data_IF_358095692427
#
_entry.id   IF_358095692427
#
_cell.length_a   1.000
_cell.length_b   1.000
_cell.length_c   1.000
_cell.angle_alpha   90.00
_cell.angle_beta   90.00
_cell.angle_gamma   90.00
#
_symmetry.space_group_name_H-M   'P 1'
#
loop_
_entity.id
_entity.type
_entity.pdbx_description
1 polymer ?
#
# COMPACT_ATOMS: atom_id res chain seq x y z
N UNK A 1 12.54 -0.04 2.02
CA UNK A 1 11.31 -0.72 2.46
C UNK A 1 10.44 0.06 1.36
N UNK A 2 9.11 -0.77 1.09
CA UNK A 2 8.16 0.05 0.21
C UNK A 2 6.63 0.23 0.74
N UNK A 3 6.12 0.78 0.36
CA UNK A 3 4.83 1.34 1.31
C UNK A 3 4.08 2.07 0.06
N UNK A 4 2.75 1.54 0.00
CA UNK A 4 1.49 2.08 -0.39
C UNK A 4 1.16 2.88 0.44
N UNK A 5 0.03 4.10 0.20
CA UNK A 5 -0.65 5.32 1.06
C UNK A 5 -1.95 5.12 0.09
N UNK A 6 -2.77 4.44 0.51
CA UNK A 6 -3.83 5.05 -0.08
C UNK A 6 -4.63 5.89 0.72
N UNK A 7 -5.10 6.96 -0.55
CA UNK A 7 -5.98 7.97 0.39
C UNK A 7 -7.37 7.79 -0.61
N UNK A 8 -8.57 7.57 0.01
CA UNK A 8 -10.17 7.32 -0.27
C UNK A 8 -10.76 7.93 0.49
N UNK A 9 -12.25 7.92 0.31
CA UNK A 9 -13.25 8.63 1.05
C UNK A 9 -14.83 7.36 0.79
N UNK A 10 -14.53 6.20 -0.25
CA UNK A 10 -15.00 5.14 -0.06
C UNK A 10 -15.17 4.23 -1.25
N UNK A 11 -16.27 3.48 -1.34
CA UNK A 11 -16.35 2.30 -1.92
C UNK A 11 -15.71 1.81 -2.69
N UNK A 12 -15.13 0.97 -3.12
CA UNK A 12 -14.39 0.36 -4.36
C UNK A 12 -15.93 -0.94 -4.66
N UNK A 13 -16.48 0.16 -5.92
CA UNK A 13 -17.11 -0.39 -6.89
C UNK A 13 -16.82 -0.95 -8.29
N UNK A 14 -15.86 -1.49 -8.52
CA UNK A 14 -15.37 -2.21 -9.81
C UNK A 14 -14.11 -2.59 -9.88
N UNK A 15 -14.19 -3.35 -10.09
CA UNK A 15 -12.91 -4.72 -10.62
C UNK A 15 -12.70 -5.55 -9.52
N UNK A 16 -11.37 -5.70 -9.82
CA UNK A 16 -10.93 -7.13 -8.69
C UNK A 16 -11.06 -6.21 -7.19
N UNK A 17 -11.36 -7.13 -5.92
CA UNK A 17 -11.45 -7.15 -4.48
C UNK A 17 -9.72 -6.13 -4.03
N UNK A 18 -10.20 -4.93 -3.70
CA UNK A 18 -8.80 -4.27 -3.09
C UNK A 18 -7.91 -4.73 -2.12
N UNK A 19 -8.45 -5.55 -1.20
CA UNK A 19 -7.98 -6.15 -0.43
C UNK A 19 -7.15 -7.48 -0.79
N UNK A 20 -7.54 -8.45 -1.92
CA UNK A 20 -6.86 -9.12 -2.70
C UNK A 20 -5.48 -8.41 -3.45
N UNK A 21 -5.63 -7.14 -4.00
CA UNK A 21 -4.34 -6.59 -4.94
C UNK A 21 -3.67 -6.45 -3.34
N UNK A 22 -4.13 -5.77 -2.24
CA UNK A 22 -3.52 -5.22 -1.39
C UNK A 22 -2.79 -6.37 -0.62
N UNK A 23 -3.59 -7.70 -0.15
CA UNK A 23 -2.10 -9.05 0.03
C UNK A 23 -1.26 -9.61 -1.43
N UNK A 24 -1.54 -9.42 -2.55
CA UNK A 24 -0.16 -9.72 -3.59
C UNK A 24 1.08 -8.33 -3.02
N UNK A 25 0.44 -7.66 -3.28
CA UNK A 25 1.51 -5.74 -2.54
C UNK A 25 2.04 -6.56 -1.11
N UNK A 26 1.78 -6.80 -0.12
CA UNK A 26 2.36 -7.39 0.88
C UNK A 26 3.10 -8.71 0.53
N UNK A 27 3.25 -9.68 -0.50
CA UNK A 27 3.47 -11.03 -0.74
C UNK A 27 5.19 -10.14 -1.42
N UNK A 28 4.89 -9.18 -1.62
CA UNK A 28 6.07 -8.48 -2.39
C UNK A 28 6.94 -7.53 -1.85
N UNK A 29 6.57 -7.75 -0.28
CA UNK A 29 7.47 -6.96 0.50
C UNK A 29 6.94 -5.23 0.52
N UNK A 30 5.72 -5.12 -0.16
CA UNK A 30 5.02 -3.94 0.11
C UNK A 30 3.82 -3.64 0.83
N UNK A 31 3.72 -2.89 2.38
CA UNK A 31 3.28 -2.91 2.71
C UNK A 31 1.93 -1.70 2.52
N UNK A 32 0.89 -1.95 2.30
CA UNK A 32 -0.18 -1.08 2.00
C UNK A 32 -0.91 -0.63 3.49
N UNK A 33 -0.84 0.93 3.55
CA UNK A 33 -1.89 1.53 4.78
C UNK A 33 -2.81 2.13 3.67
N UNK A 34 -4.06 2.82 4.60
CA UNK A 34 -5.14 3.08 4.07
C UNK A 34 -5.74 4.60 5.01
N UNK A 35 -5.59 5.49 4.48
CA UNK A 35 -6.63 6.50 5.04
C UNK A 35 -7.62 7.28 4.29
N UNK A 36 -8.87 6.84 5.62
CA UNK A 36 -10.25 6.89 4.52
C UNK A 36 -10.46 8.42 5.24
N UNK A 37 -10.74 9.47 4.32
CA UNK A 37 -11.25 11.44 4.52
C UNK A 37 -12.67 11.01 4.65
N UNK A 38 -12.68 11.95 5.66
CA UNK A 38 -14.05 12.22 5.87
C UNK A 38 -14.70 13.75 5.95
N UNK A 39 -15.89 14.13 5.55
CA UNK A 39 -16.41 15.08 5.90
C UNK A 39 -16.65 15.55 7.17
N UNK A 40 -16.96 16.59 7.56
CA UNK A 40 -17.19 16.94 9.28
C UNK A 40 -18.61 16.39 9.29
N UNK A 41 -19.32 15.53 10.21
CA UNK A 41 -20.27 14.90 10.14
C UNK A 41 -21.21 13.62 9.10
N UNK A 42 -20.09 13.11 8.33
CA UNK A 42 -20.16 12.05 7.54
C UNK A 42 -19.71 10.84 7.98
N UNK A 43 -19.09 10.78 9.66
CA UNK A 43 -17.81 9.94 10.28
C UNK A 43 -18.60 8.48 10.52
N UNK A 44 -20.11 8.10 9.98
CA UNK A 44 -20.63 7.27 9.69
C UNK A 44 -21.29 6.30 8.74
N UNK A 45 -20.82 6.79 7.48
CA UNK A 45 -21.22 6.29 6.34
C UNK A 45 -19.71 5.77 5.59
N UNK A 46 -18.72 5.73 5.98
CA UNK A 46 -17.51 5.08 4.82
C UNK A 46 -17.70 3.69 5.35
N UNK A 47 -17.28 3.05 4.04
CA UNK A 47 -16.69 1.50 4.38
C UNK A 47 -15.11 1.27 5.01
N UNK A 48 -15.63 1.61 6.01
CA UNK A 48 -14.79 1.30 7.53
C UNK A 48 -14.33 -0.16 7.20
N UNK A 49 -15.10 -0.77 6.80
CA UNK A 49 -14.70 -2.45 6.61
C UNK A 49 -14.24 -2.56 5.57
N UNK A 50 -13.99 -2.05 4.46
CA UNK A 50 -12.99 -2.06 3.62
C UNK A 50 -11.77 -1.36 3.88
N UNK A 51 -12.11 0.00 4.29
CA UNK A 51 -10.33 0.75 4.55
C UNK A 51 -9.58 -0.31 4.87
N UNK A 52 -10.29 -1.00 6.39
CA UNK A 52 -9.45 -1.79 7.41
C UNK A 52 -8.76 -3.34 6.66
N UNK A 53 -10.61 -3.43 6.03
CA UNK A 53 -9.83 -4.92 5.46
C UNK A 53 -8.38 -4.56 4.15
N UNK A 54 -8.61 -3.62 3.42
CA UNK A 54 -7.44 -3.63 2.57
C UNK A 54 -6.09 -3.20 3.35
N UNK A 55 -6.29 -2.50 4.12
CA UNK A 55 -4.88 -2.49 5.20
C UNK A 55 -4.32 -3.56 5.71
N UNK A 56 -5.41 -4.20 6.72
CA UNK A 56 -4.83 -5.57 6.99
C UNK A 56 -4.41 -6.38 6.24
N UNK A 57 -4.96 -6.71 5.12
CA UNK A 57 -4.35 -7.53 3.77
C UNK A 57 -3.26 -7.17 3.22
N UNK A 58 -2.87 -5.42 3.30
CA UNK A 58 -1.29 -5.60 2.75
C UNK A 58 -0.69 -5.24 4.36
N UNK A 59 -1.03 -5.90 4.87
CA UNK A 59 -0.32 -5.77 6.40
C UNK A 59 0.58 -4.33 7.07
N UNK A 60 -0.30 -3.15 6.73
CA UNK A 60 -0.40 -1.90 7.16
C UNK A 60 -1.10 -1.34 8.13
N UNK A 61 -1.85 -0.28 8.25
CA UNK A 61 -2.90 0.20 8.95
C UNK A 61 -3.87 0.95 8.71
N UNK A 62 -4.89 1.59 8.96
CA UNK A 62 -6.20 1.82 8.28
C UNK A 62 -6.28 3.50 9.60
N UNK A 63 -6.77 4.23 9.04
CA UNK A 63 -7.21 5.27 9.55
C UNK A 63 -8.39 6.30 8.82
N UNK A 64 -9.30 6.59 9.37
CA UNK A 64 -10.30 7.11 9.15
C UNK A 64 -10.21 8.74 9.50
N UNK A 65 -9.92 9.69 9.05
CA UNK A 65 -9.84 11.49 9.74
C UNK A 65 -10.54 11.99 8.90
N UNK A 66 -10.17 13.44 9.48
CA UNK A 66 -10.94 14.40 8.33
C UNK A 66 -9.84 14.91 7.59
N UNK A 67 -10.03 15.90 6.55
CA UNK A 67 -8.79 16.85 5.81
C UNK A 67 -8.18 17.26 6.66
N UNK A 68 -8.26 18.17 7.60
CA UNK A 68 -7.24 18.89 8.22
C UNK A 68 -6.61 18.01 9.31
N UNK A 69 -6.58 16.65 9.68
CA UNK A 69 -5.65 16.19 10.58
C UNK A 69 -4.96 15.28 9.50
N UNK A 70 -5.45 15.40 8.02
CA UNK A 70 -4.52 14.01 6.54
C UNK A 70 -2.96 14.34 6.67
N UNK A 71 -2.29 15.28 7.22
CA UNK A 71 -1.17 15.25 6.98
C UNK A 71 -0.29 14.76 8.21
N UNK A 72 -1.04 15.24 9.47
CA UNK A 72 -0.04 14.69 10.92
C UNK A 72 -0.80 13.46 10.66
N UNK A 73 -1.38 12.85 9.96
CA UNK A 73 -1.91 11.10 10.01
C UNK A 73 -0.89 10.95 8.91
N UNK A 74 -0.94 11.28 7.85
CA UNK A 74 -0.24 10.29 6.88
C UNK A 74 1.42 10.15 7.03
N UNK A 75 1.94 11.47 7.85
CA UNK A 75 3.62 10.92 8.09
C UNK A 75 3.55 10.30 9.92
N UNK A 76 2.38 10.15 10.39
CA UNK A 76 2.65 9.05 11.35
C UNK A 76 2.70 7.79 11.17
N UNK A 77 1.17 7.66 9.97
CA UNK A 77 1.44 6.12 9.61
C UNK A 77 2.53 5.69 8.50
N UNK A 78 3.35 6.72 7.71
CA UNK A 78 4.58 6.19 7.18
C UNK A 78 6.00 5.60 8.44
N UNK A 79 5.78 6.37 9.33
CA UNK A 79 6.37 6.49 10.50
C UNK A 79 6.50 5.09 11.32
N UNK A 80 5.40 5.07 11.75
CA UNK A 80 4.66 3.72 12.33
C UNK A 80 5.30 2.43 11.69
N UNK A 81 4.65 2.89 10.13
CA UNK A 81 4.97 1.33 9.27
C UNK A 81 6.26 1.27 9.04
N UNK A 82 7.45 2.30 9.06
CA UNK A 82 9.04 1.67 9.36
C UNK A 82 9.09 1.32 10.23
N UNK A 83 8.99 1.46 11.17
CA UNK A 83 9.09 1.11 12.66
C UNK A 83 8.89 -0.35 12.63
N UNK A 84 7.93 0.09 12.76
CA UNK A 84 6.74 -1.84 12.80
C UNK A 84 7.83 -3.09 11.69
N UNK A 85 7.95 -2.32 10.30
CA UNK A 85 8.49 -3.18 9.38
C UNK A 85 10.12 -3.81 10.25
N UNK A 86 11.16 -3.00 10.47
CA UNK A 86 12.33 -3.09 10.97
C UNK A 86 11.81 -4.11 12.49
N UNK A 87 11.07 -3.80 13.34
CA UNK A 87 10.95 -4.52 14.51
C UNK A 87 10.82 -5.87 14.24
N UNK A 88 9.33 -6.12 13.02
CA UNK A 88 9.37 -6.93 12.73
C UNK A 88 10.29 -8.31 12.17
N UNK A 89 11.23 -7.32 11.42
CA UNK A 89 12.40 -8.00 10.60
C UNK A 89 13.23 -8.31 11.90
N UNK A 90 13.45 -7.40 12.65
CA UNK A 90 14.23 -7.76 14.06
C UNK A 90 13.85 -8.82 14.69
N UNK A 91 12.98 -8.64 14.77
CA UNK A 91 12.13 -10.21 15.92
C UNK A 91 12.38 -11.58 15.33
N UNK A 92 12.18 -11.28 13.97
CA UNK A 92 12.44 -12.67 13.32
C UNK A 92 13.94 -13.43 13.19
N UNK A 93 14.76 -11.96 13.15
CA UNK A 93 16.15 -12.83 13.31
C UNK A 93 16.63 -12.98 14.35
N UNK A 94 15.92 -12.63 15.91
CA UNK A 94 16.17 -12.79 17.28
C UNK A 94 15.62 -14.48 17.06
N UNK A 95 14.64 -14.14 16.42
CA UNK A 95 13.72 -15.82 16.78
C UNK A 95 14.56 -16.87 16.44
N UNK A 96 15.37 -16.48 15.02
CA UNK A 96 15.55 -17.59 14.06
C UNK A 96 17.14 -17.96 14.63
N UNK A 97 17.84 -16.71 15.15
CA UNK A 97 19.23 -17.14 15.81
C UNK A 97 19.31 -17.42 17.40
N UNK A 98 18.13 -16.82 17.99
CA UNK A 98 18.76 -16.96 19.66
C UNK A 98 17.68 -17.55 20.07
N UNK A 99 16.47 -17.73 19.80
CA UNK A 99 15.38 -18.21 20.12
C UNK A 99 14.46 -17.67 21.06
N UNK A 100 14.56 -16.26 20.77
CA UNK A 100 13.76 -15.32 21.50
C UNK A 100 12.69 -14.79 20.65
N UNK A 101 11.24 -14.80 20.95
CA UNK A 101 10.33 -14.12 20.51
C UNK A 101 10.32 -12.97 20.05
N UNK A 102 10.85 -11.95 21.10
CA UNK A 102 10.61 -10.63 20.94
C UNK A 102 11.67 -9.65 21.14
N UNK A 103 12.22 -8.29 20.97
CA UNK A 103 12.86 -7.81 21.37
C UNK A 103 12.78 -7.40 23.29
N UNK A 104 11.50 -7.31 23.55
CA UNK A 104 11.04 -7.37 24.63
C UNK A 104 11.53 -8.03 26.07
N UNK A 105 11.91 -9.17 25.53
CA UNK A 105 12.30 -10.53 26.49
C UNK A 105 13.74 -10.90 26.32
N UNK A 106 14.38 -9.73 25.75
CA UNK A 106 15.75 -9.35 25.82
C UNK A 106 16.49 -8.60 27.47
N UNK A 107 17.46 -9.22 28.25
CA UNK A 107 17.59 -8.44 29.19
C UNK A 107 18.00 -6.70 29.20
N UNK A 108 17.72 -5.99 29.81
CA UNK A 108 17.40 -4.64 29.69
C UNK A 108 19.44 -3.68 28.93
N UNK A 109 20.14 -4.09 29.35
CA UNK A 109 21.39 -3.66 28.55
C UNK A 109 21.21 -3.99 26.79
N UNK A 110 20.94 -5.45 26.60
CA UNK A 110 20.91 -5.84 25.03
C UNK A 110 19.78 -4.64 24.17
N UNK A 111 18.32 -5.15 25.25
CA UNK A 111 17.32 -4.65 24.96
C UNK A 111 17.66 -3.06 24.46
N UNK A 112 18.30 -2.09 25.36
CA UNK A 112 18.38 -1.22 24.74
C UNK A 112 19.31 -0.52 23.63
N UNK A 113 20.56 -1.90 23.42
CA UNK A 113 21.07 -1.89 22.54
C UNK A 113 20.45 -1.86 20.88
N UNK A 114 19.43 -3.20 21.34
CA UNK A 114 18.92 -3.63 19.80
C UNK A 114 17.78 -2.45 19.42
N UNK A 115 17.09 -1.72 20.53
CA UNK A 115 16.40 -0.46 20.07
C UNK A 115 17.09 0.82 19.45
N UNK A 116 18.27 1.19 19.73
CA UNK A 116 19.34 1.81 19.56
C UNK A 116 19.16 1.49 17.81
N UNK A 117 20.02 0.43 17.92
CA UNK A 117 19.98 -0.40 16.21
C UNK A 117 19.12 0.00 15.74
N UNK A 118 17.61 -0.59 15.62
CA UNK A 118 16.77 -0.55 15.33
C UNK A 118 16.09 0.95 14.82
N UNK A 119 16.44 2.31 15.74
CA UNK A 119 15.78 3.78 15.40
C UNK A 119 17.52 4.09 14.06
N UNK A 120 18.15 3.90 14.00
CA UNK A 120 18.85 3.89 13.32
C UNK A 120 18.99 3.52 12.08
N UNK A 121 18.42 2.28 12.08
CA UNK A 121 17.90 1.39 10.95
C UNK A 121 16.56 2.32 10.09
N UNK A 122 16.01 2.80 11.03
CA UNK A 122 14.52 3.76 10.93
C UNK A 122 14.76 4.87 10.33
N UNK A 123 15.82 5.63 10.58
CA UNK A 123 16.54 6.67 9.60
C UNK A 123 17.46 6.70 7.90
N UNK A 124 18.42 5.68 8.07
CA UNK A 124 19.29 5.38 7.29
C UNK A 124 18.81 4.24 6.15
N UNK A 125 17.54 3.26 6.30
CA UNK A 125 17.14 2.83 5.30
C UNK A 125 16.35 3.58 4.39
N UNK A 126 16.75 2.92 3.16
CA UNK A 126 15.86 2.80 1.66
C UNK A 126 14.26 3.46 2.18
N UNK A 127 13.79 4.31 1.15
CA UNK A 127 12.32 4.35 1.54
C UNK A 127 11.25 4.87 0.43
N UNK A 128 10.89 3.83 0.04
CA UNK A 128 10.21 4.10 -1.26
C UNK A 128 8.60 4.04 -0.57
N UNK A 129 7.61 5.42 -1.13
CA UNK A 129 6.27 5.66 -0.71
C UNK A 129 5.81 5.78 -1.70
N UNK A 130 5.17 5.07 -2.14
CA UNK A 130 4.40 5.70 -3.36
C UNK A 130 2.33 6.26 -2.78
N UNK A 131 1.75 7.22 -3.00
CA UNK A 131 0.60 7.68 -2.99
C UNK A 131 -0.79 7.59 -3.84
N UNK A 132 -1.39 6.63 -3.60
CA UNK A 132 -2.10 6.32 -4.46
C UNK A 132 -3.48 7.28 -4.25
N UNK A 133 -4.18 8.19 -5.02
CA UNK A 133 -5.20 8.96 -4.47
C UNK A 133 -6.30 9.17 -5.07
N UNK A 134 -7.40 8.59 -4.67
CA UNK A 134 -8.49 8.76 -5.02
C UNK A 134 -9.17 10.08 -5.90
N UNK A 135 -9.53 10.04 -7.29
CA UNK A 135 -10.35 11.44 -7.63
C UNK A 135 -11.56 11.10 -7.64
N UNK A 136 -11.85 10.31 -7.18
CA UNK A 136 -13.67 10.51 -7.04
C UNK A 136 -14.20 11.99 -7.29
N UNK A 137 -15.23 11.64 -7.46
CA UNK A 137 -16.15 13.27 -7.79
C UNK A 137 -16.17 13.99 -5.85
N UNK A 138 -16.06 13.06 -5.26
CA UNK A 138 -16.30 13.02 -3.59
C UNK A 138 -15.03 13.26 -2.72
N UNK A 139 -13.93 12.99 -3.44
CA UNK A 139 -12.91 14.10 -3.24
C UNK A 139 -12.76 15.63 -3.51
N UNK A 140 -13.20 15.64 -4.05
CA UNK A 140 -13.04 17.40 -4.77
C UNK A 140 -12.87 18.21 -3.57
N UNK A 141 -13.21 18.37 -2.73
CA UNK A 141 -13.65 19.35 -1.56
C UNK A 141 -11.80 18.99 -0.95
N UNK A 142 -11.58 17.79 -0.74
CA UNK A 142 -10.79 17.27 0.14
C UNK A 142 -9.36 17.51 -0.69
N UNK A 143 -9.32 17.46 -1.72
CA UNK A 143 -7.88 17.39 -2.56
C UNK A 143 -6.90 18.67 -2.61
N UNK A 144 -7.13 19.48 -1.58
CA UNK A 144 -6.08 20.71 -1.42
C UNK A 144 -5.49 20.37 0.34
N UNK A 145 -6.43 19.34 0.95
CA UNK A 145 -5.76 19.09 1.80
C UNK A 145 -4.91 17.54 1.51
N UNK A 146 -4.78 17.00 0.49
CA UNK A 146 -4.50 15.88 0.00
C UNK A 146 -2.68 16.43 -0.36
N UNK A 147 -3.32 17.43 -1.40
CA UNK A 147 -1.96 17.98 -1.44
C UNK A 147 -0.90 18.51 -0.69
N UNK A 148 -1.62 19.41 0.51
CA UNK A 148 -0.98 19.83 1.35
C UNK A 148 0.01 18.71 2.36
N UNK A 149 -0.46 17.38 2.54
CA UNK A 149 -0.44 16.23 2.93
C UNK A 149 0.95 15.48 2.27
N UNK A 150 1.17 15.44 1.23
CA UNK A 150 2.21 14.93 0.14
C UNK A 150 3.32 16.11 0.19
N UNK A 151 3.01 17.18 0.18
CA UNK A 151 4.31 18.48 0.38
C UNK A 151 5.09 18.06 1.27
N UNK A 152 3.84 18.33 2.99
CA UNK A 152 4.54 18.31 3.71
C UNK A 152 4.98 16.96 3.97
N UNK A 153 4.80 15.32 3.48
CA UNK A 153 5.55 14.20 3.58
C UNK A 153 6.68 14.18 2.69
N UNK A 154 6.93 14.74 1.62
CA UNK A 154 8.13 14.62 0.85
C UNK A 154 8.81 15.70 1.64
N UNK A 155 8.99 16.39 2.12
CA UNK A 155 9.62 17.50 2.95
C UNK A 155 10.11 16.48 4.66
N UNK A 156 9.09 16.07 4.54
CA UNK A 156 9.78 15.11 5.76
C UNK A 156 10.54 14.20 5.34
N UNK A 157 10.38 13.37 4.24
CA UNK A 157 11.66 12.35 3.89
C UNK A 157 12.88 12.63 3.20
N UNK A 158 12.87 14.08 3.03
CA UNK A 158 13.76 14.53 2.68
C UNK A 158 14.97 14.95 3.71
N UNK A 159 14.47 15.10 5.18
CA UNK A 159 15.20 15.20 6.16
C UNK A 159 15.98 13.51 6.84
N UNK A 160 15.35 12.89 5.94
CA UNK A 160 15.89 11.31 6.32
C UNK A 160 17.33 11.00 6.11
N UNK A 161 18.08 10.36 6.69
CA UNK A 161 19.61 10.06 6.23
C UNK A 161 19.65 9.17 4.82
N UNK A 162 18.48 8.32 5.48
CA UNK A 162 18.46 7.41 4.14
C UNK A 162 17.78 7.71 2.38
N UNK A 163 18.32 6.82 1.39
CA UNK A 163 17.61 7.49 0.35
C UNK A 163 15.95 7.43 0.51
N UNK A 164 15.21 8.35 0.24
CA UNK A 164 13.91 8.65 0.33
C UNK A 164 13.34 9.04 -0.76
N UNK A 165 12.55 8.19 -1.63
CA UNK A 165 11.76 8.65 -2.54
C UNK A 165 10.18 8.85 -2.79
N UNK A 166 9.31 9.74 -3.47
CA UNK A 166 7.79 9.44 -3.55
C UNK A 166 7.35 9.65 -4.57
N UNK A 167 6.46 8.39 -5.06
CA UNK A 167 5.61 8.51 -6.17
C UNK A 167 4.72 8.76 -5.92
N UNK A 168 3.28 10.07 -7.02
CA UNK A 168 2.07 9.93 -6.88
C UNK A 168 1.47 9.25 -8.01
N UNK A 169 0.08 9.06 -7.56
CA UNK A 169 -0.62 8.04 -8.56
C UNK A 169 -2.39 8.33 -8.19
N UNK A 170 -2.87 8.72 -9.09
CA UNK A 170 -4.35 8.98 -9.23
C UNK A 170 -5.13 7.64 -9.64
N UNK A 171 -6.56 7.82 -9.17
CA UNK A 171 -7.28 6.65 -9.76
C UNK A 171 -8.69 7.21 -9.50
N UNK A 172 -9.46 7.30 -10.12
CA UNK A 172 -9.44 6.36 -12.03
C UNK A 172 -8.60 7.57 -12.75
N UNK A 173 -8.54 7.31 -13.71
CA UNK A 173 -7.67 7.60 -14.92
C UNK A 173 -8.61 8.43 -15.89
N UNK A 174 -8.59 9.58 -16.41
CA UNK A 174 -9.47 10.28 -17.63
C UNK A 174 -10.19 9.20 -18.60
N UNK A 175 -8.77 7.95 -18.58
CA UNK A 175 -9.54 7.03 -19.58
C UNK A 175 -9.98 5.78 -19.20
N UNK A 176 -11.09 5.06 -19.57
CA UNK A 176 -11.96 4.17 -18.07
C UNK A 176 -11.21 2.63 -18.92
N UNK A 177 -10.42 2.81 -19.87
CA UNK A 177 -9.37 1.86 -19.98
C UNK A 177 -7.92 1.80 -18.72
N UNK A 178 -8.06 3.01 -18.15
CA UNK A 178 -6.73 3.76 -17.86
C UNK A 178 -7.09 3.13 -16.11
N UNK A 179 -6.99 2.63 -15.32
CA UNK A 179 -7.09 2.16 -13.73
C UNK A 179 -6.63 3.42 -13.14
N UNK A 180 -5.25 3.49 -13.73
CA UNK A 180 -4.62 4.51 -12.74
C UNK A 180 -3.59 5.32 -13.39
N UNK A 181 -3.49 6.50 -13.14
CA UNK A 181 -2.25 7.58 -13.17
C UNK A 181 -1.40 7.72 -13.18
N UNK A 182 0.25 8.02 -13.57
CA UNK A 182 1.07 7.98 -12.33
C UNK A 182 1.46 9.52 -13.03
N UNK A 183 0.74 10.35 -11.66
CA UNK A 183 1.45 11.88 -11.74
C UNK A 183 2.58 12.58 -11.28
N UNK A 184 3.23 11.15 -10.71
CA UNK A 184 4.47 11.94 -10.22
C UNK A 184 5.69 10.93 -10.14
N UNK A 185 6.21 10.51 -11.10
CA UNK A 185 7.21 9.35 -10.74
C UNK A 185 8.31 9.55 -9.99
N UNK A 186 9.10 8.30 -9.41
CA UNK A 186 9.99 8.58 -8.00
C UNK A 186 10.66 9.64 -7.87
N UNK A 187 10.67 10.89 -7.04
CA UNK A 187 11.34 11.96 -6.90
C UNK A 187 11.69 12.42 -5.65
N UNK A 188 12.76 12.35 -5.17
CA UNK A 188 13.14 13.11 -3.73
C UNK A 188 13.34 14.73 -3.69
N UNK A 189 12.38 15.83 -4.63
CA UNK A 189 12.16 16.70 -4.35
C UNK A 189 10.55 17.27 -4.66
N UNK A 190 10.48 18.01 -3.49
CA UNK A 190 8.76 18.85 -3.08
C UNK A 190 8.48 19.22 -4.75
N UNK A 191 9.42 19.62 -5.64
CA UNK A 191 9.55 20.88 -6.83
C UNK A 191 8.21 20.19 -7.44
N UNK A 192 7.11 20.75 -7.81
CA UNK A 192 6.09 20.32 -8.85
C UNK A 192 4.93 20.03 -8.37
N UNK A 193 4.94 19.42 -7.32
CA UNK A 193 3.50 18.93 -6.65
C UNK A 193 2.29 20.20 -6.61
N UNK A 194 2.35 21.05 -6.45
CA UNK A 194 1.35 21.98 -6.91
C UNK A 194 0.81 22.75 -7.48
N UNK A 195 1.25 21.24 -8.89
CA UNK A 195 0.26 21.59 -10.09
C UNK A 195 -0.41 20.06 -10.92
N UNK A 196 -0.03 19.36 -9.52
CA UNK A 196 -0.56 18.09 -10.23
C UNK A 196 -2.19 18.05 -9.54
N UNK A 197 -2.60 18.22 -9.52
CA UNK A 197 -4.22 18.32 -8.88
C UNK A 197 -5.10 19.09 -9.73
N UNK A 198 -4.46 20.04 -10.72
CA UNK A 198 -5.30 21.03 -11.09
C UNK A 198 -6.09 20.58 -12.65
N UNK A 199 -5.29 19.33 -12.85
CA UNK A 199 -5.85 18.60 -13.90
C UNK A 199 -6.55 17.60 -13.70
N UNK A 200 -6.70 16.98 -12.36
CA UNK A 200 -7.10 15.88 -12.94
C UNK A 200 -9.30 15.69 -12.74
N UNK A 201 -9.64 15.13 -13.58
CA UNK A 201 -10.50 15.09 -14.22
C UNK A 201 -11.11 14.11 -13.09
N UNK A 202 -12.36 14.78 -11.87
CA UNK A 202 -13.14 13.38 -11.44
C UNK A 202 -13.84 13.24 -11.90
N UNK A 203 -14.02 11.59 -11.96
CA UNK A 203 -15.00 10.51 -12.38
C UNK A 203 -15.92 9.85 -11.16
N UNK A 204 -16.91 9.10 -11.91
CA UNK A 204 -18.02 8.40 -10.28
C UNK A 204 -17.54 6.90 -10.38
N UNK A 205 -16.09 6.22 -10.72
CA UNK A 205 -15.90 5.28 -10.55
C UNK A 205 -14.59 5.17 -9.77
N UNK A 206 -14.49 3.86 -8.70
CA UNK A 206 -13.79 3.79 -8.10
C UNK A 206 -12.75 2.33 -8.05
N UNK A 207 -12.27 2.28 -8.97
CA UNK A 207 -11.16 0.79 -9.48
C UNK A 207 -10.29 0.79 -8.41
N UNK A 208 -10.17 1.21 -7.45
CA UNK A 208 -9.43 0.48 -6.09
C UNK A 208 -8.46 -0.47 -6.08
N UNK A 209 -9.01 -1.71 -6.74
CA UNK A 209 -8.24 -3.07 -6.45
C UNK A 209 -6.94 -2.83 -7.74
N UNK A 210 -7.89 -2.29 -9.18
CA UNK A 210 -7.09 -2.62 -10.24
C UNK A 210 -5.58 -1.06 -10.31
N UNK A 211 -6.54 -0.16 -9.69
CA UNK A 211 -5.12 1.09 -9.01
C UNK A 211 -4.46 0.45 -7.95
N UNK A 212 -4.15 -0.19 -6.83
CA UNK A 212 -3.38 -1.33 -6.06
C UNK A 212 -2.51 -1.91 -7.42
N UNK A 213 -2.98 -3.00 -7.99
CA UNK A 213 -2.16 -3.83 -9.45
C UNK A 213 -1.29 -2.78 -9.86
N UNK A 214 -1.63 -1.56 -10.65
CA UNK A 214 -0.72 -0.93 -11.04
C UNK A 214 0.25 -0.05 -10.38
N UNK A 215 -0.28 0.19 -9.06
CA UNK A 215 1.14 0.36 -8.26
C UNK A 215 1.83 -0.22 -8.07
N UNK A 216 1.89 -1.70 -7.48
CA UNK A 216 2.30 -2.83 -7.30
C UNK A 216 3.25 -2.92 -8.73
N UNK A 217 2.97 -3.42 -9.80
CA UNK A 217 3.37 -3.04 -10.69
C UNK A 217 4.98 -1.78 -11.32
N UNK A 218 4.31 -1.07 -11.00
CA UNK A 218 5.22 0.26 -10.94
C UNK A 218 6.57 -0.15 -10.26
N UNK A 219 6.14 -0.61 -8.91
CA UNK A 219 7.13 -1.15 -7.89
C UNK A 219 8.18 -1.94 -8.42
N UNK A 220 7.50 -2.99 -9.14
CA UNK A 220 8.19 -4.11 -9.89
C UNK A 220 9.09 -3.75 -11.09
N UNK A 221 8.58 -2.86 -11.80
CA UNK A 221 9.40 -2.15 -13.01
C UNK A 221 10.78 -1.77 -12.60
N UNK A 222 10.26 -0.90 -11.15
CA UNK A 222 11.30 0.28 -11.10
C UNK A 222 12.27 0.56 -9.89
N UNK A 223 11.96 -0.54 -9.03
CA UNK A 223 12.69 -1.08 -8.10
C UNK A 223 13.38 -2.57 -8.23
N UNK A 224 12.85 -3.23 -8.80
CA UNK A 224 13.89 -4.63 -8.87
C UNK A 224 14.35 -5.66 -7.77
N UNK A 225 13.75 -6.53 -8.02
CA UNK A 225 13.25 -7.65 -7.06
C UNK A 225 12.78 -7.68 -6.16
N UNK A 226 11.40 -7.40 -6.40
CA UNK A 226 10.53 -7.83 -5.28
C UNK A 226 9.81 -9.36 -5.60
N UNK A 227 10.36 -10.27 -4.76
CA UNK A 227 10.36 -11.36 -4.61
C UNK A 227 8.80 -12.21 -6.18
N UNK A 228 9.61 -12.53 -7.14
CA UNK A 228 8.40 -13.77 -7.59
C UNK A 228 8.17 -14.72 -7.33
N UNK A 229 7.04 -14.92 -6.39
CA UNK A 229 6.83 -16.20 -6.34
C UNK A 229 5.35 -16.64 -6.84
N UNK A 230 5.12 -16.95 -8.06
CA UNK A 230 3.86 -18.31 -8.04
C UNK A 230 2.71 -17.89 -8.90
N UNK A 231 3.27 -17.61 -10.18
CA UNK A 231 2.01 -17.57 -11.27
C UNK A 231 0.88 -18.96 -10.37
N UNK A 232 -0.15 -18.96 -10.27
CA UNK A 232 -1.08 -19.57 -10.39
C UNK A 232 -1.44 -20.41 -11.37
N UNK A 233 -0.53 -21.55 -11.14
CA UNK A 233 -0.99 -22.48 -12.09
C UNK A 233 -2.46 -23.28 -11.83
N UNK A 234 -3.33 -22.74 -12.79
CA UNK A 234 -4.48 -23.64 -12.96
C UNK A 234 -4.66 -24.62 -12.64
N UNK A 235 -5.13 -25.72 -12.03
CA UNK A 235 -4.98 -27.33 -12.18
C UNK A 235 -5.66 -27.28 -13.78
N UNK A 236 -4.39 -28.23 -14.94
CA UNK A 236 -5.26 -28.68 -16.07
C UNK A 236 -6.41 -29.56 -15.71
N UNK A 237 -7.20 -28.69 -16.92
CA UNK A 237 -8.80 -29.11 -16.42
C UNK A 237 -8.45 -30.28 -17.66
N UNK A 238 -8.99 -31.60 -16.78
CA UNK A 238 -9.19 -33.06 -16.87
C UNK A 238 -9.76 -32.92 -18.46
N UNK A 239 -8.85 -33.36 -19.89
CA UNK A 239 -9.52 -33.77 -21.32
C UNK A 239 -10.20 -35.42 -20.66
N UNK A 240 -11.49 -34.94 -20.53
CA UNK A 240 -12.05 -36.35 -21.31
C UNK A 240 -11.83 -36.26 -22.21
N UNK A 241 -11.25 -37.22 -22.52
CA UNK A 241 -11.11 -37.98 -24.35
C UNK A 241 -12.15 -38.89 -24.13
N UNK A 242 -12.99 -38.86 -25.36
CA UNK A 242 -14.05 -40.30 -26.14
C UNK A 242 -13.60 -41.33 -26.09
N UNK A 243 -14.22 -42.41 -25.55
CA UNK A 243 -14.24 -43.77 -26.25
C UNK A 243 -13.43 -45.11 -26.33
N UNK A 244 -13.77 -45.33 -25.52
CA UNK A 244 -12.80 -46.88 -25.96
C UNK A 244 -14.17 -47.95 -25.83
N UNK A 245 -14.97 -49.03 -26.32
CA UNK A 245 -15.77 -50.17 -26.41
C UNK A 245 -14.90 -51.23 -25.50
N UNK A 246 -15.70 -51.90 -25.81
CA UNK A 246 -16.01 -53.15 -25.44
C UNK A 246 -15.24 -54.41 -24.48
N UNK A 247 -16.19 -55.07 -23.61
CA UNK A 247 -16.47 -56.66 -23.32
C UNK A 247 -17.46 -56.67 -22.30
N UNK A 248 -18.37 -57.14 -22.29
CA UNK A 248 -18.38 -58.81 -22.59
C UNK A 248 -18.51 -59.41 -21.34
N UNK A 249 -20.04 -60.18 -21.36
CA UNK A 249 -20.37 -61.35 -20.72
C UNK A 249 -21.30 -60.59 -19.05
N UNK A 250 -22.36 -61.51 -18.68
CA UNK A 250 -23.21 -62.14 -18.88
C UNK A 250 -24.46 -61.68 -17.74
N UNK A 251 -25.35 -62.61 -18.81
CA UNK A 251 -26.74 -62.98 -18.11
C UNK A 251 -27.85 -62.92 -18.70
#
# INVERSE_FOLDING_TARGET
>A
MNQILLITDGHSNVGESPALAASRALAQDIVVNVIGVVDEGEAGRIGAEEIESIARAGGGMSRIVQPHMLTQTVQMMTQQTVVGTIRMTVNKELRNLLGVESVAELPPPKRAEVVRMMEELSETTRLRVALLIDASASMRPKLAAVEEAIRDLALSLQSRQGESAVAVFHFPGEDPHVPCVLDLPWTDRVDGLGKLFRNIRMQGTTPTGPALQRVVEYFRETCGNIKEKTEFALPPHGREDPDVMESGDVG
#
